data_IF_044281273611
#
_entry.id   IF_044281273611
#
_cell.length_a   1.000
_cell.length_b   1.000
_cell.length_c   1.000
_cell.angle_alpha   90.00
_cell.angle_beta   90.00
_cell.angle_gamma   90.00
#
_symmetry.space_group_name_H-M   'P 1'
#
loop_
_entity.id
_entity.type
_entity.pdbx_description
1 polymer ?
#
# COMPACT_ATOMS: atom_id res chain seq x y z
N UNK A 1 -1.12 22.39 -26.50
CA UNK A 1 -0.96 21.57 -26.10
C UNK A 1 -0.45 21.71 -24.62
N UNK A 2 -1.58 21.07 -23.55
CA UNK A 2 -1.36 21.45 -22.60
C UNK A 2 -0.17 20.76 -22.04
N UNK A 3 1.00 21.48 -21.30
CA UNK A 3 2.05 20.54 -20.84
C UNK A 3 1.38 20.37 -19.82
N UNK A 4 1.33 19.67 -19.25
CA UNK A 4 1.11 19.05 -17.67
C UNK A 4 2.73 19.05 -16.97
N UNK A 5 3.49 19.67 -17.07
CA UNK A 5 4.25 19.82 -15.89
C UNK A 5 4.04 19.57 -14.34
N UNK A 6 4.35 17.80 -15.05
CA UNK A 6 4.37 17.17 -13.23
C UNK A 6 5.68 17.68 -12.47
N UNK A 7 5.31 17.90 -11.42
CA UNK A 7 6.20 18.24 -10.16
C UNK A 7 7.06 16.79 -10.07
N UNK A 8 8.22 16.53 -9.84
CA UNK A 8 9.13 15.51 -9.74
C UNK A 8 8.85 14.99 -8.60
N UNK A 9 9.46 16.38 -7.59
CA UNK A 9 9.62 16.63 -6.56
C UNK A 9 8.54 16.58 -5.53
N UNK A 10 6.84 16.99 -6.29
CA UNK A 10 5.63 16.40 -5.61
C UNK A 10 5.28 15.26 -5.91
N UNK A 11 5.75 14.20 -6.84
CA UNK A 11 5.74 13.00 -6.99
C UNK A 11 6.49 12.29 -6.07
N UNK A 12 7.81 12.59 -5.78
CA UNK A 12 8.71 11.57 -4.88
C UNK A 12 7.67 12.43 -3.44
N UNK A 13 7.24 13.12 -2.93
CA UNK A 13 6.60 13.18 -1.55
C UNK A 13 5.30 12.23 -1.53
N UNK A 14 4.40 12.56 -2.61
CA UNK A 14 3.37 12.02 -2.67
C UNK A 14 3.89 10.48 -2.64
N UNK A 15 4.11 9.77 -3.17
CA UNK A 15 4.72 8.22 -2.72
C UNK A 15 5.75 8.26 -1.49
N UNK A 16 6.21 8.78 -1.21
CA UNK A 16 6.48 8.42 0.57
C UNK A 16 5.41 8.51 1.40
N UNK A 17 4.18 9.88 1.36
CA UNK A 17 3.52 10.06 1.99
C UNK A 17 2.66 8.83 1.80
N UNK A 18 2.46 7.69 0.83
CA UNK A 18 1.51 6.84 0.60
C UNK A 18 1.84 5.41 1.14
N UNK A 19 3.44 5.64 0.72
CA UNK A 19 3.97 4.50 1.72
C UNK A 19 3.74 4.67 3.40
N UNK A 20 3.98 6.00 4.15
CA UNK A 20 3.60 6.16 5.25
C UNK A 20 2.17 5.60 5.86
N UNK A 21 1.40 5.95 4.96
CA UNK A 21 -0.31 5.67 4.96
C UNK A 21 -0.18 4.02 4.77
N UNK A 22 0.30 3.44 3.76
CA UNK A 22 0.26 2.40 3.99
C UNK A 22 0.40 1.21 5.41
N UNK A 23 1.90 1.78 5.24
CA UNK A 23 2.44 1.09 7.19
C UNK A 23 1.58 1.06 8.04
N UNK A 24 0.94 2.55 8.10
CA UNK A 24 0.23 2.79 8.91
C UNK A 24 -1.25 1.91 8.86
N UNK A 25 -1.88 1.65 7.82
CA UNK A 25 -2.88 0.80 7.87
C UNK A 25 -2.12 -0.80 8.16
N UNK A 26 -1.01 -1.04 7.72
CA UNK A 26 -0.55 -2.50 8.03
C UNK A 26 -0.52 -2.63 9.24
N UNK A 27 0.30 -1.55 10.29
CA UNK A 27 0.51 -1.19 11.66
C UNK A 27 -1.14 -1.45 12.42
N UNK A 28 -2.44 -0.61 12.27
CA UNK A 28 -3.52 -0.92 12.61
C UNK A 28 -4.49 -2.30 12.20
N UNK A 29 -4.16 -2.60 10.64
CA UNK A 29 -4.45 -3.97 10.91
C UNK A 29 -4.01 -5.33 11.61
N UNK A 30 -2.77 -5.02 12.03
CA UNK A 30 -2.14 -6.24 13.22
C UNK A 30 -2.66 -5.81 14.37
N UNK A 31 -2.69 -4.46 14.74
CA UNK A 31 -3.44 -4.39 15.82
C UNK A 31 -5.65 -4.57 16.13
N UNK A 32 -5.68 -4.93 15.38
CA UNK A 32 -7.11 -5.09 15.07
C UNK A 32 -6.71 -6.82 14.89
N UNK A 33 -6.30 -7.40 14.19
CA UNK A 33 -6.09 -8.96 14.20
C UNK A 33 -6.02 -9.18 15.32
N UNK A 34 -4.91 -8.28 16.45
CA UNK A 34 -5.00 -8.65 18.08
C UNK A 34 -6.42 -8.65 18.67
N UNK A 35 -6.75 -7.64 18.33
CA UNK A 35 -8.31 -7.48 19.30
C UNK A 35 -9.29 -8.56 19.08
N UNK A 36 -9.67 -8.94 17.47
CA UNK A 36 -10.25 -10.14 16.80
C UNK A 36 -9.91 -11.55 17.62
N UNK A 37 -8.48 -11.84 17.71
CA UNK A 37 -8.29 -12.77 18.42
C UNK A 37 -8.42 -13.36 19.71
N UNK A 38 -7.87 -12.21 20.66
CA UNK A 38 -8.12 -11.88 22.11
C UNK A 38 -10.13 -11.90 22.14
N UNK A 39 -11.02 -11.98 21.66
CA UNK A 39 -12.45 -11.71 21.32
C UNK A 39 -12.53 -13.13 21.05
N UNK A 40 -11.99 -14.27 20.38
CA UNK A 40 -12.41 -14.87 19.72
C UNK A 40 -11.91 -16.36 20.88
N UNK A 41 -10.86 -16.04 21.72
CA UNK A 41 -10.54 -16.91 23.01
C UNK A 41 -10.97 -16.46 23.71
N UNK A 42 -11.92 -15.46 24.14
CA UNK A 42 -12.35 -14.96 25.31
C UNK A 42 -14.02 -15.83 25.07
N UNK A 43 -14.61 -16.00 24.10
CA UNK A 43 -15.36 -16.09 24.05
C UNK A 43 -15.95 -17.93 23.36
N UNK A 44 -14.74 -18.63 23.33
CA UNK A 44 -14.72 -19.80 22.78
C UNK A 44 -15.38 -21.23 23.49
N UNK A 45 -16.11 -20.61 24.56
CA UNK A 45 -16.74 -21.72 25.52
C UNK A 45 -17.87 -22.34 25.22
N UNK A 46 -18.63 -21.93 24.12
CA UNK A 46 -19.80 -22.43 23.74
C UNK A 46 -20.21 -22.52 22.12
N UNK A 47 -19.71 -21.84 20.97
CA UNK A 47 -19.71 -21.58 19.67
C UNK A 47 -18.51 -21.77 18.68
N UNK A 48 -17.85 -22.70 19.28
CA UNK A 48 -16.91 -23.36 18.66
C UNK A 48 -16.45 -22.80 17.17
N UNK A 49 -17.25 -23.80 16.73
CA UNK A 49 -17.41 -24.04 14.90
C UNK A 49 -17.33 -22.44 14.08
N UNK A 50 -18.72 -21.67 14.74
CA UNK A 50 -19.26 -20.51 14.11
C UNK A 50 -18.44 -19.19 14.35
N UNK A 51 -17.42 -19.09 15.64
CA UNK A 51 -16.01 -18.49 15.55
C UNK A 51 -14.82 -18.92 14.60
N UNK A 52 -14.74 -20.13 14.83
CA UNK A 52 -13.56 -20.75 14.00
C UNK A 52 -14.02 -20.13 12.52
N UNK A 53 -14.66 -20.07 11.91
CA UNK A 53 -15.57 -19.70 10.88
C UNK A 53 -15.12 -18.54 10.11
N UNK A 54 -15.92 -17.38 11.06
CA UNK A 54 -15.63 -16.02 11.30
C UNK A 54 -14.06 -15.94 11.53
N UNK A 55 -13.02 -16.36 12.17
CA UNK A 55 -11.62 -16.31 12.31
C UNK A 55 -11.28 -16.53 10.85
N UNK A 56 -11.28 -17.67 9.80
CA UNK A 56 -10.95 -18.45 8.76
C UNK A 56 -11.11 -16.80 7.97
N UNK A 57 -12.49 -16.37 7.72
CA UNK A 57 -12.72 -15.20 6.94
C UNK A 57 -11.96 -14.03 7.16
N UNK A 58 -11.96 -13.69 8.53
CA UNK A 58 -11.19 -12.62 9.01
C UNK A 58 -9.92 -12.32 8.72
N UNK A 59 -9.23 -13.77 8.55
CA UNK A 59 -7.51 -13.26 8.16
C UNK A 59 -7.65 -13.85 6.68
N UNK A 60 -8.41 -14.36 5.79
CA UNK A 60 -8.40 -14.36 4.33
C UNK A 60 -9.09 -12.77 3.92
N UNK A 61 -9.35 -12.35 4.65
CA UNK A 61 -9.87 -10.81 4.56
C UNK A 61 -8.75 -9.92 4.69
N UNK A 62 -7.78 -10.74 5.90
CA UNK A 62 -6.14 -9.52 6.44
C UNK A 62 -5.57 -10.07 4.96
N UNK A 63 -5.39 -11.05 4.73
CA UNK A 63 -4.12 -11.44 3.77
C UNK A 63 -4.71 -10.47 1.97
N UNK A 64 -5.51 -10.74 1.58
CA UNK A 64 -6.11 -10.14 0.70
C UNK A 64 -5.83 -8.61 0.93
N UNK A 65 -5.99 -8.04 2.09
CA UNK A 65 -6.32 -6.32 2.51
C UNK A 65 -4.03 -6.48 1.89
N UNK A 66 -3.82 -6.76 2.76
CA UNK A 66 -2.26 -7.08 2.81
C UNK A 66 -1.39 -6.88 0.95
N UNK A 67 -2.08 -7.83 0.70
CA UNK A 67 -1.46 -8.06 -0.73
C UNK A 67 -2.06 -7.07 -1.64
N UNK A 68 -3.45 -6.47 -1.57
CA UNK A 68 -3.56 -4.79 -2.29
C UNK A 68 -2.86 -3.69 -2.19
N UNK A 69 -2.53 -3.49 -0.78
CA UNK A 69 -1.41 -2.79 -0.23
C UNK A 69 0.10 -3.09 -0.55
N UNK A 70 0.06 -3.86 -1.10
CA UNK A 70 1.64 -4.52 -1.29
C UNK A 70 1.81 -3.99 -3.07
N UNK A 71 0.37 -4.79 -3.50
CA UNK A 71 0.47 -4.39 -5.09
C UNK A 71 0.53 -2.69 -5.39
N UNK A 72 -0.21 -1.61 -3.98
CA UNK A 72 -0.08 -0.40 -4.72
C UNK A 72 0.90 0.22 -4.61
N UNK A 73 1.94 -0.80 -3.51
CA UNK A 73 3.17 0.35 -3.01
C UNK A 73 4.17 -0.28 -4.55
N UNK A 74 4.01 -1.35 -5.14
CA UNK A 74 5.29 -1.40 -6.08
C UNK A 74 4.70 -0.82 -7.32
N UNK A 75 3.20 -0.56 -7.39
CA UNK A 75 2.95 0.29 -8.53
C UNK A 75 3.40 1.72 -8.88
N UNK A 76 3.02 2.44 -7.34
CA UNK A 76 3.57 3.67 -6.59
C UNK A 76 5.48 3.83 -7.42
N UNK A 77 5.98 2.41 -7.28
CA UNK A 77 7.47 2.60 -7.08
C UNK A 77 7.81 2.19 -8.82
N UNK A 78 7.14 2.01 -9.61
CA UNK A 78 6.98 1.79 -11.12
C UNK A 78 6.81 2.94 -11.22
N UNK A 79 5.70 3.65 -11.26
CA UNK A 79 5.38 5.51 -11.57
C UNK A 79 6.69 6.03 -11.57
N UNK A 80 6.94 6.16 -10.09
CA UNK A 80 8.44 6.97 -9.39
C UNK A 80 9.44 6.72 -10.84
N UNK A 81 10.41 5.39 -11.13
CA UNK A 81 10.78 4.90 -11.89
C UNK A 81 10.94 4.97 -13.15
N UNK A 82 9.52 5.21 -14.05
CA UNK A 82 9.38 5.46 -15.55
C UNK A 82 9.35 7.06 -15.05
N UNK A 83 8.99 7.90 -14.45
CA UNK A 83 9.43 9.40 -14.63
C UNK A 83 10.96 9.63 -14.25
N UNK A 84 11.45 9.26 -13.35
CA UNK A 84 12.76 9.53 -13.48
C UNK A 84 13.57 8.81 -14.44
N UNK A 85 13.13 7.60 -15.23
CA UNK A 85 14.01 7.49 -17.03
C UNK A 85 13.64 9.10 -18.15
N UNK A 86 12.27 9.06 -17.92
CA UNK A 86 11.15 10.22 -18.65
C UNK A 86 11.98 11.96 -18.86
N UNK A 87 12.25 11.89 -17.07
CA UNK A 87 12.95 13.11 -16.86
C UNK A 87 14.57 13.36 -17.47
N UNK A 88 15.26 12.74 -17.12
CA UNK A 88 16.78 11.76 -17.82
C UNK A 88 16.34 11.96 -19.19
N UNK A 89 15.62 11.44 -19.89
CA UNK A 89 15.38 11.07 -21.10
C UNK A 89 15.17 12.73 -21.72
N UNK A 90 14.42 13.26 -21.28
CA UNK A 90 13.94 14.34 -21.22
C UNK A 90 15.19 15.93 -21.04
N UNK A 91 16.15 15.61 -20.42
CA UNK A 91 17.43 16.24 -20.01
C UNK A 91 18.52 16.13 -20.99
N UNK A 92 18.65 15.06 -21.50
CA UNK A 92 19.15 14.44 -22.69
C UNK A 92 19.67 14.79 -23.92
N UNK A 93 18.06 15.19 -24.65
CA UNK A 93 17.05 15.96 -24.81
C UNK A 93 17.87 17.21 -25.78
N UNK A 94 17.57 18.01 -23.83
CA UNK A 94 17.48 19.87 -24.19
C UNK A 94 19.39 19.87 -23.82
N UNK A 95 20.11 18.89 -23.28
CA UNK A 95 21.60 19.18 -23.55
C UNK A 95 22.30 19.06 -24.50
N UNK A 96 21.40 18.24 -25.76
CA UNK A 96 22.33 17.60 -26.79
C UNK A 96 22.06 18.94 -28.07
N UNK A 97 21.19 20.00 -27.18
CA UNK A 97 21.15 21.39 -28.88
C UNK A 97 21.27 22.46 -27.85
N UNK A 98 22.56 22.79 -27.40
CA UNK A 98 23.07 23.87 -27.13
C UNK A 98 24.78 23.75 -27.06
#
# INVERSE_FOLDING_TARGET
>A
MATYSLNPNGLLDSSAELRGVTNSIQNSLAELNGYVNQFIANNAGGAASSYQAAQNNWNQGLERMNEALGRGAVAIDQIRENYGIADNRGAALFQGNV
#
